data_IF_575830151848
#
_entry.id   IF_575830151848
#
_cell.length_a   1.000
_cell.length_b   1.000
_cell.length_c   1.000
_cell.angle_alpha   90.00
_cell.angle_beta   90.00
_cell.angle_gamma   90.00
#
_symmetry.space_group_name_H-M   'P 1'
#
loop_
_entity.id
_entity.type
_entity.pdbx_description
1 polymer ?
#
# COMPACT_ATOMS: atom_id res chain seq x y z
N UNK A 1 -25.78 -10.92 -1.10
CA UNK A 1 -24.89 -10.05 -2.29
C UNK A 1 -23.84 -11.53 -2.32
N UNK A 2 -24.41 -12.11 -3.40
CA UNK A 2 -23.57 -13.11 -3.71
C UNK A 2 -21.24 -13.28 -3.78
N UNK A 3 -21.08 -13.78 -3.00
CA UNK A 3 -19.44 -14.40 -2.54
C UNK A 3 -18.80 -14.90 -3.81
N UNK A 4 -19.30 -13.83 -4.62
CA UNK A 4 -17.95 -14.05 -5.64
C UNK A 4 -16.73 -13.75 -5.32
N UNK A 5 -16.11 -14.43 -4.18
CA UNK A 5 -14.77 -14.67 -3.85
C UNK A 5 -13.94 -14.01 -5.07
N UNK A 6 -13.91 -12.16 -4.83
CA UNK A 6 -12.75 -11.44 -5.79
C UNK A 6 -11.68 -12.22 -5.99
N UNK A 7 -11.69 -13.01 -7.28
CA UNK A 7 -10.09 -14.22 -7.15
C UNK A 7 -9.15 -13.71 -7.92
N UNK A 8 -8.19 -13.68 -7.76
CA UNK A 8 -7.11 -13.52 -7.59
C UNK A 8 -6.44 -13.08 -8.74
N UNK A 9 -6.35 -12.03 -9.36
CA UNK A 9 -6.08 -12.01 -10.98
C UNK A 9 -4.77 -10.75 -11.20
N UNK A 10 -3.54 -11.34 -11.83
CA UNK A 10 -2.53 -10.45 -12.45
C UNK A 10 -3.28 -9.61 -13.85
N UNK A 11 -2.35 -8.42 -13.28
CA UNK A 11 -2.53 -7.64 -14.11
C UNK A 11 -2.18 -8.10 -15.65
N UNK A 12 -2.49 -7.57 -16.96
CA UNK A 12 -2.20 -8.06 -18.04
C UNK A 12 -0.78 -7.40 -18.27
N UNK A 13 0.17 -8.15 -19.44
CA UNK A 13 1.83 -7.56 -19.36
C UNK A 13 1.44 -5.71 -20.12
N UNK A 14 2.16 -5.27 -19.93
CA UNK A 14 2.30 -3.80 -19.96
C UNK A 14 1.38 -2.72 -19.40
N UNK A 15 0.75 -3.56 -18.03
CA UNK A 15 -0.13 -2.43 -17.35
C UNK A 15 0.40 -1.35 -16.98
N UNK A 16 1.70 -0.99 -16.59
CA UNK A 16 2.70 0.05 -15.96
C UNK A 16 2.30 1.08 -16.99
N UNK A 17 1.99 0.76 -18.19
CA UNK A 17 2.38 1.41 -19.83
C UNK A 17 1.62 2.81 -19.77
N UNK A 18 0.47 1.89 -18.77
CA UNK A 18 -1.07 2.73 -18.99
C UNK A 18 -1.18 3.76 -17.63
N UNK A 19 -0.25 3.82 -17.32
CA UNK A 19 -0.41 4.72 -15.41
C UNK A 19 0.38 5.62 -15.71
N UNK A 20 -0.18 7.05 -15.74
CA UNK A 20 0.79 8.16 -16.14
C UNK A 20 1.92 7.86 -15.26
N UNK A 21 1.94 7.31 -13.79
CA UNK A 21 3.07 8.09 -12.79
C UNK A 21 4.40 6.69 -12.93
N UNK A 22 4.29 5.43 -13.70
CA UNK A 22 4.90 4.60 -14.17
C UNK A 22 4.75 4.22 -15.89
N UNK A 23 4.32 5.13 -16.75
CA UNK A 23 4.65 4.38 -18.51
C UNK A 23 6.08 4.79 -18.69
N UNK A 24 7.04 5.44 -17.63
CA UNK A 24 8.36 5.61 -17.92
C UNK A 24 9.20 4.35 -17.87
N UNK A 25 9.06 3.39 -16.89
CA UNK A 25 9.27 2.72 -17.49
C UNK A 25 8.99 1.10 -17.91
N UNK A 26 10.47 0.61 -18.61
CA UNK A 26 10.66 -0.07 -19.72
C UNK A 26 10.34 -1.19 -19.68
N UNK A 27 10.26 -2.25 -18.16
CA UNK A 27 9.89 -3.39 -17.74
C UNK A 27 8.94 -2.69 -16.33
N UNK A 28 7.95 -4.27 -16.31
CA UNK A 28 7.17 -4.19 -14.98
C UNK A 28 8.31 -3.54 -14.08
N UNK A 29 7.41 -2.39 -12.96
CA UNK A 29 8.06 -2.29 -12.26
C UNK A 29 8.46 -3.38 -10.85
N UNK A 30 9.10 -3.04 -10.17
CA UNK A 30 9.52 -3.78 -9.02
C UNK A 30 8.75 -2.97 -8.33
N UNK A 31 8.17 -3.67 -6.98
CA UNK A 31 7.56 -3.31 -5.55
C UNK A 31 7.90 -1.56 -5.00
N UNK A 32 9.46 -1.49 -5.16
CA UNK A 32 10.07 -0.68 -4.59
C UNK A 32 9.71 0.56 -5.61
N UNK A 33 9.83 0.35 -6.98
CA UNK A 33 9.66 1.33 -7.99
C UNK A 33 8.27 1.67 -8.32
N UNK A 34 7.25 0.84 -7.69
CA UNK A 34 6.11 1.13 -8.01
C UNK A 34 5.44 1.81 -6.61
N UNK A 35 6.15 1.50 -5.34
CA UNK A 35 6.11 2.47 -4.25
C UNK A 35 6.27 4.08 -4.17
N UNK A 36 7.92 4.03 -4.82
CA UNK A 36 8.13 5.51 -4.83
C UNK A 36 7.38 6.09 -6.16
N UNK A 37 7.08 5.67 -7.13
CA UNK A 37 5.86 6.16 -8.17
C UNK A 37 4.80 6.63 -7.21
N UNK A 38 3.86 5.91 -7.02
CA UNK A 38 2.77 5.99 -5.86
C UNK A 38 3.18 7.21 -5.29
N UNK A 39 4.32 6.93 -4.31
CA UNK A 39 4.37 8.32 -3.07
C UNK A 39 4.77 9.81 -4.05
N UNK A 40 5.78 9.38 -4.59
CA UNK A 40 5.90 10.90 -5.56
C UNK A 40 4.87 11.23 -6.52
N UNK A 41 4.00 10.37 -7.10
CA UNK A 41 3.13 11.01 -8.50
C UNK A 41 1.68 10.83 -7.86
N UNK A 42 1.45 10.42 -6.79
CA UNK A 42 0.17 10.43 -6.10
C UNK A 42 -0.27 11.02 -4.78
N UNK A 43 0.89 10.38 -3.54
CA UNK A 43 1.21 11.01 -2.25
C UNK A 43 1.10 12.25 -1.98
N UNK A 44 2.15 12.65 -2.19
CA UNK A 44 3.03 14.24 -2.49
C UNK A 44 2.12 15.30 -3.36
N UNK A 45 1.90 14.96 -3.60
CA UNK A 45 0.35 15.64 -4.54
C UNK A 45 -0.76 16.22 -4.51
N UNK A 46 -1.32 15.28 -3.33
CA UNK A 46 -2.60 15.17 -2.76
C UNK A 46 -2.60 15.69 -1.74
N UNK A 47 -3.20 16.95 -1.78
CA UNK A 47 -3.14 17.80 -0.31
C UNK A 47 -3.88 16.64 0.93
N UNK A 48 -4.93 16.39 0.49
CA UNK A 48 -5.59 15.20 1.79
C UNK A 48 -4.80 14.07 2.14
N UNK A 49 -4.00 13.63 1.49
CA UNK A 49 -2.53 12.45 1.75
C UNK A 49 -1.79 13.11 2.49
N UNK A 50 -1.51 14.04 2.15
CA UNK A 50 -0.28 15.38 3.29
C UNK A 50 -0.94 15.44 4.62
N UNK A 51 -2.22 16.10 4.96
CA UNK A 51 -3.09 16.44 5.82
C UNK A 51 -2.81 15.32 6.42
N UNK A 52 -3.26 13.74 6.32
CA UNK A 52 -3.57 11.95 6.83
C UNK A 52 -2.44 12.13 7.69
N UNK A 53 -0.70 12.13 6.60
CA UNK A 53 0.32 11.29 6.67
C UNK A 53 1.05 12.56 7.57
N UNK A 54 0.89 13.93 7.62
CA UNK A 54 0.70 14.94 9.00
C UNK A 54 0.68 14.76 10.47
N UNK A 55 -0.58 14.04 10.51
CA UNK A 55 -1.27 13.74 11.85
C UNK A 55 -0.88 12.32 12.16
N UNK A 56 0.03 11.51 11.62
CA UNK A 56 -0.24 9.83 11.96
C UNK A 56 1.60 10.00 12.56
N UNK A 57 1.85 9.44 14.23
CA UNK A 57 2.97 8.94 14.32
C UNK A 57 4.19 8.84 13.37
N UNK A 58 5.76 8.77 13.74
CA UNK A 58 6.08 7.93 13.42
C UNK A 58 6.20 6.85 13.54
N UNK A 59 6.31 5.78 12.41
CA UNK A 59 6.50 4.31 12.40
C UNK A 59 6.83 4.05 11.36
N UNK A 60 7.43 2.55 11.57
CA UNK A 60 7.98 1.36 10.90
C UNK A 60 7.35 0.40 10.45
N UNK A 61 7.34 0.60 9.29
CA UNK A 61 6.24 -0.57 8.35
C UNK A 61 7.06 -1.30 7.64
N UNK A 62 6.59 -2.42 7.48
CA UNK A 62 7.18 -3.62 6.30
C UNK A 62 5.63 -3.82 5.42
N UNK A 63 6.07 -3.91 4.47
CA UNK A 63 5.01 -4.32 3.06
C UNK A 63 6.33 -5.20 2.18
N UNK A 64 5.21 -6.50 2.33
CA UNK A 64 5.79 -7.55 1.55
C UNK A 64 5.00 -7.50 1.06
N UNK A 65 5.65 -7.88 -0.68
CA UNK A 65 4.99 -7.77 -2.22
C UNK A 65 5.03 -9.14 -2.58
N UNK A 66 4.27 -10.15 -2.51
CA UNK A 66 4.14 -11.15 -3.31
C UNK A 66 4.12 -11.38 -4.83
N UNK A 67 4.77 -11.40 -5.56
CA UNK A 67 4.86 -11.45 -6.97
C UNK A 67 4.76 -12.88 -7.54
N UNK A 68 4.03 -13.21 -8.04
CA UNK A 68 3.71 -14.91 -8.66
C UNK A 68 5.50 -15.01 -9.69
N UNK A 69 6.00 -14.56 -10.20
CA UNK A 69 7.37 -14.75 -10.73
C UNK A 69 8.44 -14.45 -9.92
N UNK A 70 8.62 -13.51 -9.08
CA UNK A 70 9.59 -12.38 -8.55
C UNK A 70 10.08 -13.15 -7.37
N UNK A 71 8.72 -13.87 -6.34
CA UNK A 71 8.87 -14.00 -5.32
C UNK A 71 8.31 -12.49 -4.31
N UNK A 72 8.92 -12.76 -2.63
CA UNK A 72 8.63 -11.73 -2.21
C UNK A 72 9.49 -10.57 -2.26
N UNK A 73 8.63 -9.73 -2.49
CA UNK A 73 9.93 -7.92 -2.33
C UNK A 73 9.39 -7.48 -1.33
N UNK A 74 10.07 -7.16 -0.57
CA UNK A 74 9.59 -6.61 1.08
C UNK A 74 10.28 -4.83 0.76
N UNK A 75 9.48 -4.47 1.22
CA UNK A 75 9.41 -2.68 1.09
C UNK A 75 9.58 -2.17 2.92
N UNK A 76 10.52 -1.95 3.75
CA UNK A 76 10.39 -0.81 4.73
C UNK A 76 10.38 0.45 4.33
N UNK A 77 9.46 1.04 5.02
CA UNK A 77 9.05 2.70 4.91
C UNK A 77 9.08 2.63 6.62
N UNK A 78 9.85 3.96 6.73
CA UNK A 78 9.48 4.99 7.90
C UNK A 78 8.40 5.53 7.38
N UNK A 79 7.16 5.92 7.84
CA UNK A 79 6.38 7.21 7.88
C UNK A 79 6.60 8.34 8.62
N UNK A 80 6.86 9.62 8.22
CA UNK A 80 7.23 11.08 9.36
C UNK A 80 8.62 11.15 10.08
N UNK A 81 9.85 11.03 9.38
CA UNK A 81 9.87 11.71 7.61
C UNK A 81 9.63 10.20 6.96
N UNK A 82 8.95 10.16 4.95
CA UNK A 82 9.12 9.15 4.38
C UNK A 82 10.17 8.46 3.87
N UNK A 83 10.64 7.68 4.31
CA UNK A 83 11.77 7.06 3.82
C UNK A 83 11.39 5.75 3.19
N UNK A 84 12.06 4.88 2.29
CA UNK A 84 11.59 3.67 1.83
C UNK A 84 13.49 2.88 1.62
N UNK A 85 13.24 2.00 1.85
CA UNK A 85 14.05 0.99 1.59
C UNK A 85 13.79 -0.41 1.19
N UNK A 86 14.29 -1.10 0.19
CA UNK A 86 13.99 -2.10 -0.15
C UNK A 86 14.88 -3.45 1.35
N UNK A 87 14.19 -4.22 1.18
CA UNK A 87 14.55 -5.31 2.78
C UNK A 87 13.70 -4.88 3.88
N UNK A 88 14.04 -5.81 4.27
CA UNK A 88 13.79 -5.96 6.34
C UNK A 88 14.37 -4.95 6.73
N UNK A 89 14.01 -5.02 7.63
CA UNK A 89 14.50 -3.96 8.60
C UNK A 89 15.63 -4.56 9.38
N UNK A 90 16.45 -3.67 9.55
CA UNK A 90 17.68 -3.93 10.48
C UNK A 90 17.69 -3.44 12.05
N UNK A 91 17.30 -4.59 13.06
CA UNK A 91 17.37 -4.69 14.49
C UNK A 91 16.26 -3.79 14.90
N UNK A 92 14.74 -3.54 14.27
CA UNK A 92 14.19 -2.84 15.01
C UNK A 92 13.07 -3.80 14.60
N UNK A 93 11.88 -3.61 15.08
CA UNK A 93 10.70 -4.50 15.63
C UNK A 93 9.72 -3.85 14.37
N UNK A 94 8.98 -3.90 13.33
CA UNK A 94 7.74 -3.01 12.86
C UNK A 94 6.65 -3.01 13.46
N UNK A 95 5.73 -1.22 13.62
CA UNK A 95 5.01 -1.46 13.83
C UNK A 95 4.03 -2.33 13.37
N UNK A 96 4.40 -2.45 11.98
CA UNK A 96 3.03 -3.14 11.14
C UNK A 96 3.57 -3.96 10.01
N UNK A 97 3.48 -5.36 10.07
CA UNK A 97 4.08 -6.14 8.79
C UNK A 97 2.52 -6.05 7.56
N UNK A 98 2.35 -5.76 6.51
CA UNK A 98 1.87 -6.47 5.55
C UNK A 98 2.21 -7.48 4.33
N UNK A 99 1.71 -8.44 4.55
CA UNK A 99 1.82 -9.19 3.43
C UNK A 99 0.58 -9.31 2.51
N UNK A 100 0.76 -9.03 1.03
CA UNK A 100 -0.11 -8.89 0.41
C UNK A 100 0.57 -9.32 -1.32
N UNK A 101 -0.53 -10.05 -1.97
CA UNK A 101 -0.40 -10.15 -3.51
C UNK A 101 0.42 -8.47 -4.09
N UNK A 102 1.24 -8.79 -5.33
CA UNK A 102 1.70 -7.80 -6.18
C UNK A 102 0.66 -6.98 -6.58
N UNK A 103 0.17 -7.86 -7.11
CA UNK A 103 -1.00 -7.22 -8.20
C UNK A 103 -2.04 -6.61 -7.36
N UNK A 104 -2.50 -6.86 -5.99
CA UNK A 104 -3.42 -6.35 -5.25
C UNK A 104 -3.15 -5.20 -4.47
N UNK A 105 -1.73 -4.85 -4.60
CA UNK A 105 -1.34 -3.81 -4.44
C UNK A 105 -1.27 -2.43 -5.44
N UNK A 106 -0.51 -3.44 -6.77
CA UNK A 106 -0.57 -2.82 -7.83
C UNK A 106 -1.99 -2.01 -8.53
N UNK A 107 -3.20 -2.47 -7.72
CA UNK A 107 -4.73 -2.21 -8.22
C UNK A 107 -4.98 -1.23 -7.40
N UNK A 108 -4.39 -1.57 -6.11
CA UNK A 108 -4.99 -0.68 -5.01
C UNK A 108 -4.43 1.23 -5.16
N UNK A 109 -2.94 1.06 -5.71
CA UNK A 109 -2.73 2.30 -5.89
C UNK A 109 -3.22 3.07 -7.06
N UNK A 110 -3.24 1.86 -8.02
CA UNK A 110 -3.98 2.44 -9.21
C UNK A 110 -5.73 2.85 -9.06
N UNK A 111 -6.62 3.01 -7.63
CA UNK A 111 -7.42 3.45 -7.89
C UNK A 111 -8.42 1.76 -7.99
N UNK A 112 -7.94 0.60 -8.61
CA UNK A 112 -9.33 -0.41 -8.72
C UNK A 112 -9.48 -1.05 -8.00
N UNK A 113 -9.51 -1.08 -6.43
CA UNK A 113 -9.47 -1.90 -5.05
C UNK A 113 -9.54 -0.98 -4.21
N UNK A 114 -10.05 -1.83 -2.87
CA UNK A 114 -9.46 -0.67 -1.87
C UNK A 114 -8.61 -1.86 -1.35
N UNK A 115 -6.91 -1.58 -0.21
CA UNK A 115 -6.03 -2.32 -0.21
C UNK A 115 -6.46 -3.53 0.84
N UNK A 116 -7.93 -2.98 1.88
CA UNK A 116 -8.22 -4.00 2.94
C UNK A 116 -9.06 -5.15 2.26
N UNK A 117 -9.77 -4.59 1.19
CA UNK A 117 -10.61 -6.10 0.32
C UNK A 117 -9.58 -7.30 0.27
N UNK A 118 -8.34 -6.51 0.35
CA UNK A 118 -7.51 -8.11 -0.07
C UNK A 118 -6.63 -8.96 1.35
N UNK A 119 -7.03 -7.99 2.43
CA UNK A 119 -7.16 -8.74 3.45
C UNK A 119 -8.62 -9.14 3.98
N UNK A 120 -9.69 -9.13 4.21
CA UNK A 120 -10.63 -8.94 4.52
C UNK A 120 -11.14 -10.52 3.31
N UNK A 121 -10.52 -10.64 1.95
CA UNK A 121 -10.56 -11.99 1.47
C UNK A 121 -9.82 -13.28 1.46
N UNK A 122 -8.91 -12.99 2.47
CA UNK A 122 -7.54 -13.83 2.88
C UNK A 122 -6.54 -13.85 2.06
N UNK A 123 -6.52 -13.08 0.99
CA UNK A 123 -5.43 -12.69 0.14
C UNK A 123 -4.29 -11.94 0.79
N UNK A 124 -4.15 -11.60 1.80
CA UNK A 124 -3.00 -10.92 2.46
C UNK A 124 -3.12 -11.37 4.26
N UNK A 125 -2.17 -11.08 4.46
CA UNK A 125 -1.47 -11.46 5.98
C UNK A 125 -1.42 -9.80 6.95
N UNK A 126 -2.04 -9.30 7.96
CA UNK A 126 -1.46 -8.12 8.42
C UNK A 126 -1.40 -8.26 9.96
N UNK A 127 0.00 -8.37 10.41
CA UNK A 127 0.75 -8.61 12.05
C UNK A 127 1.54 -6.82 12.40
N UNK A 128 0.95 -6.80 13.79
CA UNK A 128 1.04 -5.73 14.46
C UNK A 128 0.18 -4.63 14.68
N UNK A 129 0.38 -3.53 14.73
CA UNK A 129 -0.90 -2.42 14.72
C UNK A 129 -1.59 -1.91 13.73
N UNK A 130 -2.66 -2.65 14.06
CA UNK A 130 -4.06 -2.03 12.78
C UNK A 130 -3.99 -1.10 12.49
N UNK A 131 -4.04 -0.44 13.74
CA UNK A 131 -4.66 0.97 13.69
C UNK A 131 -3.40 2.00 12.48
N UNK A 132 -2.34 1.61 12.42
CA UNK A 132 -1.67 1.89 11.38
C UNK A 132 -1.51 1.39 9.82
N UNK A 133 -2.37 -0.14 9.84
CA UNK A 133 -2.82 -0.09 8.67
C UNK A 133 -4.19 0.51 8.08
N UNK A 134 -5.01 1.08 9.05
CA UNK A 134 -6.16 2.06 8.86
C UNK A 134 -5.32 3.16 8.70
N UNK A 135 -4.59 3.50 8.91
CA UNK A 135 -3.60 5.23 8.58
C UNK A 135 -3.21 4.99 7.51
N UNK A 136 -2.21 4.44 6.89
CA UNK A 136 -2.51 3.80 5.40
C UNK A 136 -2.92 3.42 4.44
N UNK A 137 -4.07 2.93 5.09
CA UNK A 137 -5.14 2.86 3.79
C UNK A 137 -5.80 3.63 3.40
N UNK A 138 -6.35 5.42 4.40
CA UNK A 138 -6.38 6.17 4.28
C UNK A 138 -5.77 6.73 3.19
N UNK A 139 -4.50 6.87 4.07
CA UNK A 139 -3.28 7.72 2.79
C UNK A 139 -3.18 7.23 0.98
N UNK A 140 -3.52 5.42 1.12
CA UNK A 140 -3.74 5.16 -0.19
C UNK A 140 -4.70 5.68 -0.68
N UNK A 141 -6.08 5.53 -0.22
CA UNK A 141 -7.47 5.75 -0.83
C UNK A 141 -7.38 7.33 -1.60
N UNK A 142 -7.03 7.95 -0.28
CA UNK A 142 -7.12 9.68 -0.78
C UNK A 142 -6.40 10.01 -2.07
N UNK A 143 -5.07 9.02 -2.13
CA UNK A 143 -4.07 9.19 -2.78
C UNK A 143 -4.16 8.57 -4.15
N UNK A 144 -4.90 7.74 -4.46
CA UNK A 144 -5.69 6.82 -5.15
C UNK A 144 -7.12 7.26 -6.19
N UNK A 145 -7.18 8.41 -5.54
CA UNK A 145 -8.45 8.98 -6.30
C UNK A 145 -10.22 8.76 -5.81
N UNK A 146 -9.70 7.88 -4.57
CA UNK A 146 -10.83 7.01 -3.45
C UNK A 146 -11.47 7.98 -1.94
N UNK A 147 -12.80 7.84 -1.69
CA UNK A 147 -12.28 8.86 -0.18
C UNK A 147 -12.34 7.96 0.88
N UNK A 148 -11.92 8.29 1.01
CA UNK A 148 -11.95 7.89 2.79
C UNK A 148 -12.98 6.72 3.24
N UNK A 149 -12.70 5.43 3.54
CA UNK A 149 -13.36 4.90 4.07
C UNK A 149 -14.12 5.05 5.54
N UNK A 150 -15.07 4.35 6.22
CA UNK A 150 -15.07 4.39 7.63
C UNK A 150 -14.25 3.67 8.15
N UNK A 151 -13.81 4.07 9.40
CA UNK A 151 -12.99 3.78 10.44
C UNK A 151 -14.01 3.78 11.75
N UNK A 152 -13.96 2.78 12.72
CA UNK A 152 -13.90 2.30 14.28
C UNK A 152 -13.80 3.46 14.57
N UNK A 153 -14.55 4.06 15.65
CA UNK A 153 -14.10 5.15 16.38
C UNK A 153 -12.62 4.81 17.75
N UNK A 154 -12.48 3.55 17.92
CA UNK A 154 -11.61 2.77 18.61
C UNK A 154 -10.41 2.95 17.55
N UNK A 155 -10.18 3.37 15.92
CA UNK A 155 -9.09 3.13 15.54
C UNK A 155 -9.33 4.94 15.08
N UNK A 156 -8.82 5.96 15.66
CA UNK A 156 -8.47 7.38 15.20
C UNK A 156 -7.56 7.29 14.61
N UNK A 157 -7.61 8.25 13.67
CA UNK A 157 -6.06 8.91 13.14
C UNK A 157 -4.54 8.95 14.06
N UNK A 158 -4.22 8.12 13.28
CA UNK A 158 -2.63 8.14 14.50
C UNK A 158 -2.93 7.32 16.19
N UNK A 159 -3.91 6.73 16.51
CA UNK A 159 -3.96 5.84 17.41
C UNK A 159 -3.14 4.77 17.83
N UNK A 160 -2.53 4.77 18.73
CA UNK A 160 -1.06 3.92 19.12
C UNK A 160 -1.82 2.41 19.19
#
# INVERSE_FOLDING_TARGET
MSSEEAEYKELPDGWWKKVEWLKAHEKEPMFEELMYGFTIGKVMITPEALDIAAQIPPRLIVIRAEHPKRGIEPLTLMFAPVSMKPGEPEGEEPDLVLTLKYYDLARSMIGEIDIMSAFFSGRGDIKGNIAAAMDLKDIFDVAAGRPRSGRPSAWSLGAP
#
